data_IF_895223609101
#
_entry.id   IF_895223609101
#
_cell.length_a   1.000
_cell.length_b   1.000
_cell.length_c   1.000
_cell.angle_alpha   90.00
_cell.angle_beta   90.00
_cell.angle_gamma   90.00
#
_symmetry.space_group_name_H-M   'P 1'
#
loop_
_entity.id
_entity.type
_entity.pdbx_description
1 polymer ?
#
# COMPACT_ATOMS: atom_id res chain seq x y z
N UNK A 1 -13.70 12.93 -6.56
CA UNK A 1 -11.96 13.82 -6.22
C UNK A 1 -11.17 12.31 -6.41
N UNK A 2 -10.07 12.96 -6.78
CA UNK A 2 -9.10 12.12 -7.83
C UNK A 2 -8.40 11.64 -7.08
N UNK A 3 -7.61 10.01 -6.88
CA UNK A 3 -6.78 9.35 -7.01
C UNK A 3 -5.73 10.21 -7.43
N UNK A 4 -4.77 9.91 -7.05
CA UNK A 4 -3.27 9.96 -7.80
C UNK A 4 -3.59 9.27 -9.27
N UNK A 5 -3.74 10.15 -10.29
CA UNK A 5 -4.10 9.27 -11.79
C UNK A 5 -2.46 9.12 -11.97
N UNK A 6 -1.50 9.12 -11.05
CA UNK A 6 0.25 9.71 -12.19
C UNK A 6 0.84 8.83 -11.66
N UNK A 7 0.44 8.57 -9.99
CA UNK A 7 1.80 7.23 -9.80
C UNK A 7 0.91 7.21 -8.23
N UNK A 8 1.80 6.11 -8.08
CA UNK A 8 1.69 5.87 -6.00
C UNK A 8 3.08 6.04 -5.13
N UNK A 9 2.40 6.12 -4.32
CA UNK A 9 3.40 6.07 -3.01
C UNK A 9 3.61 5.07 -2.10
N UNK A 10 4.33 5.05 -0.98
CA UNK A 10 4.40 4.26 0.16
C UNK A 10 5.25 4.76 0.88
N UNK A 11 5.05 5.02 2.22
CA UNK A 11 5.73 5.64 3.31
C UNK A 11 6.41 4.65 4.57
N UNK A 12 7.77 4.51 4.58
CA UNK A 12 8.35 3.64 5.93
C UNK A 12 8.68 4.83 7.35
N UNK A 13 7.95 5.24 7.86
CA UNK A 13 8.85 6.25 8.60
C UNK A 13 9.56 5.51 9.83
N UNK A 14 9.89 5.02 10.45
CA UNK A 14 11.13 4.09 11.10
C UNK A 14 11.70 4.08 10.59
N UNK A 15 12.27 3.90 9.68
CA UNK A 15 13.18 4.12 8.53
C UNK A 15 13.34 5.14 7.54
N UNK A 16 13.10 6.24 7.63
CA UNK A 16 12.61 7.30 6.66
C UNK A 16 13.00 6.79 5.11
N UNK A 17 12.37 5.83 4.73
CA UNK A 17 12.65 5.37 3.50
C UNK A 17 11.17 5.61 2.32
N UNK A 18 11.30 5.44 1.66
CA UNK A 18 10.00 5.39 0.90
C UNK A 18 9.93 5.27 -0.69
N UNK A 19 9.09 4.99 -1.25
CA UNK A 19 8.96 4.24 -2.48
C UNK A 19 7.95 5.15 -3.14
N UNK A 20 8.37 5.56 -4.54
CA UNK A 20 7.54 5.90 -5.79
C UNK A 20 7.86 5.12 -6.88
N UNK A 21 6.70 5.24 -7.36
CA UNK A 21 6.10 4.13 -8.87
C UNK A 21 5.00 5.92 -9.85
N UNK A 22 5.49 5.83 -10.71
CA UNK A 22 4.89 6.45 -11.69
C UNK A 22 3.87 5.48 -12.44
N UNK A 23 2.73 5.62 -13.05
CA UNK A 23 2.11 4.84 -13.64
C UNK A 23 2.72 4.78 -15.05
N UNK A 24 2.75 3.68 -15.56
CA UNK A 24 2.97 3.34 -17.50
C UNK A 24 2.01 3.86 -18.06
N UNK A 25 2.17 3.81 -19.17
CA UNK A 25 1.08 4.04 -20.35
C UNK A 25 -0.18 3.19 -20.25
N UNK A 26 -0.04 1.57 -19.75
CA UNK A 26 -1.12 1.22 -20.05
C UNK A 26 -1.29 0.75 -18.36
N UNK A 27 -0.82 0.94 -17.69
CA UNK A 27 -1.46 1.51 -16.11
C UNK A 27 -2.48 2.93 -16.21
N UNK A 28 -2.03 3.86 -16.90
CA UNK A 28 -2.72 5.24 -17.72
C UNK A 28 -3.86 4.96 -18.21
N UNK A 29 -4.17 4.09 -18.88
CA UNK A 29 -5.09 4.01 -19.92
C UNK A 29 -6.37 3.28 -19.04
N UNK A 30 -5.80 2.31 -18.31
CA UNK A 30 -6.65 1.35 -17.26
C UNK A 30 -7.32 2.29 -16.44
N UNK A 31 -6.63 3.44 -16.19
CA UNK A 31 -7.25 4.42 -15.21
C UNK A 31 -7.78 5.26 -15.96
N UNK A 32 -7.92 5.71 -17.22
CA UNK A 32 -8.52 6.73 -18.30
C UNK A 32 -10.39 5.62 -18.57
N UNK A 33 -9.73 4.52 -19.02
CA UNK A 33 -11.06 3.39 -18.86
C UNK A 33 -12.03 3.90 -17.56
N UNK A 34 -11.33 3.26 -16.54
CA UNK A 34 -11.74 2.94 -15.29
C UNK A 34 -12.72 4.66 -15.04
N UNK A 35 -12.34 5.89 -15.28
CA UNK A 35 -12.78 7.05 -15.44
C UNK A 35 -14.03 7.45 -16.27
N UNK A 36 -13.75 6.93 -17.38
CA UNK A 36 -14.29 7.17 -18.10
C UNK A 36 -15.48 5.50 -18.05
N UNK A 37 -16.05 5.13 -17.04
CA UNK A 37 -16.93 4.21 -16.51
C UNK A 37 -16.87 2.64 -17.17
N UNK A 38 -15.80 2.72 -18.34
CA UNK A 38 -15.90 1.35 -19.83
C UNK A 38 -15.17 0.50 -18.52
N UNK A 39 -14.83 0.27 -17.58
CA UNK A 39 -14.39 -0.56 -16.56
C UNK A 39 -13.95 -0.56 -15.55
N UNK A 40 -14.17 -1.40 -14.52
CA UNK A 40 -13.90 -1.30 -13.15
C UNK A 40 -12.43 -2.16 -12.54
N UNK A 41 -12.08 -2.20 -13.62
CA UNK A 41 -10.45 -3.43 -13.07
C UNK A 41 -9.12 -2.49 -12.73
N UNK A 42 -9.21 -1.49 -12.64
CA UNK A 42 -8.02 -0.58 -11.98
C UNK A 42 -8.34 0.06 -11.17
N UNK A 43 -9.65 0.56 -10.55
CA UNK A 43 -10.07 1.02 -9.48
C UNK A 43 -9.21 1.47 -8.76
N UNK A 44 -9.75 3.16 -8.15
CA UNK A 44 -8.77 3.60 -6.88
C UNK A 44 -8.72 2.43 -5.63
N UNK A 45 -9.47 1.58 -5.33
CA UNK A 45 -9.54 0.66 -3.98
C UNK A 45 -8.29 -0.09 -4.92
N UNK A 46 -8.17 -0.44 -5.61
CA UNK A 46 -6.66 -1.34 -6.07
C UNK A 46 -5.74 -0.82 -6.01
N UNK A 47 -5.77 0.74 -6.59
CA UNK A 47 -4.43 1.50 -6.74
C UNK A 47 -3.71 2.03 -5.24
N UNK A 48 -4.56 1.72 -4.40
CA UNK A 48 -4.27 1.73 -2.62
C UNK A 48 -3.78 0.34 -1.89
N UNK A 49 -4.27 -0.48 -2.72
CA UNK A 49 -3.78 -2.40 -2.20
C UNK A 49 -2.52 -2.17 -2.93
N UNK A 50 -2.36 -1.62 -4.17
CA UNK A 50 -0.75 -1.72 -4.89
C UNK A 50 0.43 -1.29 -3.98
N UNK A 51 -0.16 -0.22 -3.67
CA UNK A 51 0.93 0.64 -2.88
C UNK A 51 1.08 -0.03 -0.98
N UNK A 52 0.33 -0.94 -0.44
CA UNK A 52 0.84 -2.09 0.48
C UNK A 52 1.70 -3.08 -0.51
N UNK A 53 0.86 -3.67 -1.33
CA UNK A 53 1.67 -5.07 -1.66
C UNK A 53 3.21 -4.13 -2.27
N UNK A 54 3.49 -3.31 -2.91
CA UNK A 54 4.89 -3.08 -3.18
C UNK A 54 5.59 -2.35 -2.14
N UNK A 55 4.82 -2.13 -1.24
CA UNK A 55 5.78 -1.91 0.13
C UNK A 55 6.41 -3.36 0.86
N UNK A 56 5.55 -4.33 0.58
CA UNK A 56 6.19 -5.37 0.83
C UNK A 56 6.63 -6.09 -0.14
N UNK A 57 6.67 -5.53 -1.26
CA UNK A 57 8.10 -6.30 -2.03
C UNK A 57 9.09 -6.05 -1.61
N UNK A 58 9.05 -4.27 -1.49
CA UNK A 58 10.44 -3.66 -1.20
C UNK A 58 10.64 -4.10 0.50
N UNK A 59 10.01 -4.13 1.11
CA UNK A 59 10.33 -4.12 2.51
C UNK A 59 9.91 -5.11 3.20
N UNK A 60 9.52 -6.91 3.09
CA UNK A 60 9.24 -8.05 3.49
C UNK A 60 10.76 -8.51 4.35
N UNK A 61 11.75 -8.56 3.26
CA UNK A 61 12.72 -9.11 3.69
C UNK A 61 13.53 -8.28 4.76
N UNK A 62 13.40 -7.13 5.15
CA UNK A 62 13.58 -6.32 6.74
C UNK A 62 13.41 -6.49 7.28
N UNK A 63 11.67 -6.50 7.37
CA UNK A 63 10.70 -6.79 8.42
C UNK A 63 11.30 -7.96 9.41
N UNK A 64 11.99 -8.60 8.82
CA UNK A 64 11.62 -10.10 9.79
C UNK A 64 13.22 -9.96 10.32
N UNK A 65 14.31 -8.88 10.09
CA UNK A 65 15.42 -9.24 10.41
C UNK A 65 15.86 -8.95 11.98
N UNK A 66 15.30 -8.91 12.90
CA UNK A 66 15.24 -8.46 14.15
C UNK A 66 15.63 -10.74 14.59
N UNK A 67 16.51 -11.30 15.05
CA UNK A 67 16.59 -12.16 15.62
C UNK A 67 15.82 -12.84 16.60
N UNK A 68 13.98 -12.51 16.75
CA UNK A 68 13.46 -12.42 17.37
C UNK A 68 12.71 -14.29 16.87
N UNK A 69 12.27 -15.04 17.58
CA UNK A 69 12.08 -16.91 17.30
C UNK A 69 10.44 -16.00 16.84
N UNK A 70 9.54 -14.89 17.16
CA UNK A 70 8.32 -14.60 16.78
C UNK A 70 7.87 -14.29 15.47
N UNK A 71 7.47 -14.57 15.00
CA UNK A 71 6.39 -13.79 13.18
C UNK A 71 6.26 -12.36 13.43
N UNK A 72 6.92 -11.50 12.75
CA UNK A 72 7.16 -10.16 12.23
C UNK A 72 5.68 -10.03 12.53
N UNK A 73 5.37 -8.65 13.24
CA UNK A 73 4.19 -7.91 13.03
C UNK A 73 4.11 -7.03 11.92
N UNK A 74 3.49 -6.31 10.91
CA UNK A 74 3.33 -5.49 10.18
C UNK A 74 2.29 -5.04 9.71
N UNK A 75 2.02 -3.31 10.37
CA UNK A 75 0.74 -3.23 9.63
C UNK A 75 0.76 -1.98 8.65
N UNK A 76 0.03 -2.15 7.65
CA UNK A 76 0.08 -1.31 6.96
C UNK A 76 -1.31 -0.11 6.88
N UNK A 77 -1.08 1.15 7.30
CA UNK A 77 -1.89 2.09 7.28
C UNK A 77 -2.39 2.54 5.98
N UNK A 78 -4.15 2.23 5.68
CA UNK A 78 -4.32 2.77 4.40
C UNK A 78 -5.38 3.98 4.21
N UNK A 79 -5.63 4.68 4.08
CA UNK A 79 -6.70 5.90 3.66
C UNK A 79 -7.74 5.28 3.06
N UNK A 80 -7.94 4.07 2.26
CA UNK A 80 -9.35 3.72 1.38
C UNK A 80 -9.50 2.52 2.45
N UNK A 81 -10.75 2.50 3.35
CA UNK A 81 -11.50 1.76 4.02
C UNK A 81 -11.77 0.46 3.12
N UNK A 82 -11.78 0.46 2.09
CA UNK A 82 -12.60 -1.07 1.05
C UNK A 82 -10.71 -1.45 0.92
N UNK A 83 -9.48 -1.05 0.70
CA UNK A 83 -8.28 -1.16 0.83
C UNK A 83 -8.12 -2.10 1.99
N UNK A 84 -8.07 -1.34 2.87
CA UNK A 84 -8.52 -1.97 4.56
C UNK A 84 -8.74 -3.13 4.52
N UNK A 85 -10.35 -3.16 3.94
CA UNK A 85 -10.96 -4.17 4.54
C UNK A 85 -10.59 -5.25 3.57
N UNK A 86 -9.59 -5.18 2.41
CA UNK A 86 -9.82 -6.39 1.63
C UNK A 86 -8.77 -6.97 1.80
N UNK A 87 -7.53 -5.88 2.64
CA UNK A 87 -6.13 -6.57 3.06
C UNK A 87 -6.68 -7.40 4.40
N UNK A 88 -7.39 -7.32 5.29
CA UNK A 88 -7.34 -7.96 6.48
C UNK A 88 -8.43 -9.41 6.25
N UNK A 89 -9.35 -8.87 4.79
CA UNK A 89 -10.20 -10.41 4.58
C UNK A 89 -9.42 -11.18 3.70
N UNK A 90 -8.29 -10.69 2.89
CA UNK A 90 -7.34 -11.44 2.32
C UNK A 90 -8.57 -11.80 1.23
N UNK A 91 -9.69 -11.12 0.64
CA UNK A 91 -10.43 -11.23 -0.29
C UNK A 91 -11.20 -10.31 -0.60
N UNK A 92 -11.09 -10.16 -2.49
CA UNK A 92 -11.74 -9.63 -3.28
C UNK A 92 -12.94 -9.83 -4.30
N UNK A 93 -13.54 -9.28 -4.69
CA UNK A 93 -14.31 -9.60 -6.46
C UNK A 93 -13.45 -9.56 -7.42
N UNK A 94 -12.32 -8.11 -7.25
CA UNK A 94 -11.70 -7.93 -8.45
C UNK A 94 -10.79 -8.76 -8.70
N UNK A 95 -10.41 -9.37 -9.88
CA UNK A 95 -9.17 -10.48 -10.52
C UNK A 95 -8.08 -10.36 -9.84
N UNK A 96 -7.69 -9.05 -10.21
CA UNK A 96 -6.48 -8.26 -9.89
C UNK A 96 -5.78 -8.16 -8.39
N UNK A 97 -7.28 -7.32 -8.18
CA UNK A 97 -7.09 -7.14 -6.42
C UNK A 97 -6.44 -8.64 -5.25
N UNK A 98 -7.29 -9.75 -5.83
CA UNK A 98 -7.09 -11.22 -5.88
C UNK A 98 -5.88 -11.80 -6.02
N UNK A 99 -5.10 -11.26 -7.00
CA UNK A 99 -4.01 -11.71 -7.54
C UNK A 99 -2.89 -10.79 -6.37
N UNK A 100 -3.12 -9.65 -5.84
CA UNK A 100 -2.47 -8.48 -5.06
C UNK A 100 -2.47 -9.24 -3.80
N UNK A 101 -3.42 -9.88 -3.01
CA UNK A 101 -3.58 -10.28 -1.77
C UNK A 101 -3.25 -11.52 -1.94
N UNK A 102 -2.66 -12.47 -2.82
CA UNK A 102 -2.35 -13.24 -3.06
C UNK A 102 -0.69 -13.37 -2.82
N UNK A 103 -0.19 -12.01 -3.54
CA UNK A 103 0.61 -11.79 -3.81
C UNK A 103 1.75 -11.46 -2.10
N UNK A 104 1.02 -10.76 -1.15
CA UNK A 104 0.85 -10.53 0.06
C UNK A 104 0.77 -11.60 1.14
N UNK A 105 -0.03 -12.72 0.52
CA UNK A 105 0.12 -13.54 1.58
C UNK A 105 1.46 -14.97 1.33
N UNK A 106 1.99 -14.69 -0.11
CA UNK A 106 3.15 -15.24 -0.12
C UNK A 106 4.61 -14.58 -0.07
N UNK A 107 4.23 -13.31 0.09
CA UNK A 107 5.54 -12.94 0.76
C UNK A 107 5.65 -12.98 2.41
N UNK A 108 4.35 -12.74 2.97
CA UNK A 108 4.38 -13.34 4.45
C UNK A 108 4.83 -14.11 4.76
N UNK A 109 4.67 -15.40 3.79
CA UNK A 109 5.56 -16.84 4.22
C UNK A 109 6.95 -16.98 4.07
N UNK A 110 7.28 -16.35 2.50
CA UNK A 110 8.27 -15.98 2.35
C UNK A 110 9.43 -15.23 3.14
N UNK A 111 9.44 -14.55 3.90
CA UNK A 111 9.75 -13.78 5.18
C UNK A 111 9.49 -13.76 6.42
N UNK A 112 8.81 -14.95 6.53
CA UNK A 112 8.20 -15.03 7.89
C UNK A 112 7.46 -13.66 9.13
N UNK A 113 6.54 -12.93 7.83
CA UNK A 113 5.87 -11.64 8.78
C UNK A 113 4.58 -12.22 8.53
N UNK A 114 3.44 -11.03 9.28
CA UNK A 114 2.38 -11.20 9.02
C UNK A 114 1.79 -10.35 9.03
N UNK A 115 0.98 -9.74 8.09
CA UNK A 115 0.19 -8.34 8.14
C UNK A 115 -1.16 -7.99 8.43
N UNK A 116 -1.15 -6.84 8.64
CA UNK A 116 -2.81 -6.17 9.23
C UNK A 116 -2.82 -4.83 8.80
N UNK A 117 -4.34 -4.23 7.97
CA UNK A 117 -4.34 -3.56 8.14
C UNK A 117 -5.31 -2.44 8.37
N UNK A 118 -4.73 -1.41 8.49
CA UNK A 118 -5.50 -0.01 9.50
C UNK A 118 -6.06 0.99 8.70
N UNK A 119 -7.25 1.57 9.59
CA UNK A 119 -7.37 3.13 8.53
C UNK A 119 -6.54 3.81 8.69
N UNK A 120 -6.05 5.37 8.15
CA UNK A 120 -5.29 6.40 8.65
C UNK A 120 -6.08 7.42 8.25
N UNK A 121 -6.52 8.34 9.13
CA UNK A 121 -7.59 9.75 7.90
C UNK A 121 -6.36 10.25 7.05
N UNK A 122 -7.08 11.01 5.75
CA UNK A 122 -6.38 11.36 4.61
C UNK A 122 -5.81 12.47 4.85
N UNK A 123 -6.46 13.25 5.99
CA UNK A 123 -5.62 14.41 6.51
C UNK A 123 -4.22 14.11 7.42
N UNK A 124 -4.11 13.33 7.50
CA UNK A 124 -2.97 12.57 8.86
C UNK A 124 -1.65 11.91 7.44
N UNK A 125 -2.34 11.37 5.89
CA UNK A 125 -1.69 10.48 5.16
C UNK A 125 -0.59 11.45 4.48
N UNK A 126 -0.63 12.77 4.48
CA UNK A 126 -0.13 14.02 3.37
C UNK A 126 1.09 13.56 2.99
N UNK A 127 1.78 13.15 3.50
CA UNK A 127 3.39 13.11 2.55
C UNK A 127 3.37 12.02 1.44
N UNK A 128 2.31 11.30 1.90
CA UNK A 128 2.07 9.70 0.82
C UNK A 128 1.45 10.28 -0.04
N UNK A 129 -0.12 10.90 0.19
CA UNK A 129 -0.87 11.58 -0.70
C UNK A 129 -0.03 12.25 -1.79
N UNK A 130 0.96 13.45 -1.15
CA UNK A 130 1.41 14.45 -1.88
C UNK A 130 2.96 13.76 -2.76
N UNK A 131 3.61 12.74 -2.41
CA UNK A 131 4.25 11.27 -2.77
C UNK A 131 3.90 10.68 -4.24
N UNK A 132 2.28 10.45 -4.28
CA UNK A 132 1.38 10.10 -4.93
C UNK A 132 1.45 10.82 -6.39
N UNK A 133 1.69 12.35 -6.26
CA UNK A 133 1.16 13.00 -7.18
C UNK A 133 2.46 14.03 -7.34
N UNK A 134 3.47 13.70 -7.20
CA UNK A 134 4.92 14.31 -7.61
C UNK A 134 4.96 14.63 -9.33
N UNK A 135 4.41 13.57 -10.12
CA UNK A 135 4.60 14.07 -11.54
C UNK A 135 2.85 14.68 -12.01
N UNK A 136 2.49 15.09 -11.15
CA UNK A 136 1.19 15.88 -11.42
C UNK A 136 1.56 17.68 -11.68
N UNK A 137 2.42 18.01 -10.92
CA UNK A 137 2.94 19.25 -11.12
C UNK A 137 4.80 19.78 -10.53
N UNK A 138 5.38 20.53 -10.74
CA UNK A 138 6.48 20.70 -10.06
C UNK A 138 6.12 21.14 -8.65
N UNK A 139 5.08 22.21 -8.48
CA UNK A 139 4.89 21.90 -6.47
C UNK A 139 4.41 20.98 -6.08
N UNK A 140 3.90 19.97 -6.51
CA UNK A 140 3.68 18.27 -5.75
C UNK A 140 5.28 17.76 -5.80
N UNK A 141 6.22 17.93 -6.91
CA UNK A 141 7.18 17.19 -6.45
C UNK A 141 8.26 18.21 -6.25
N UNK A 142 8.38 19.63 -5.31
CA UNK A 142 8.77 20.48 -4.70
C UNK A 142 8.53 20.09 -2.98
N UNK A 143 7.27 20.38 -3.15
CA UNK A 143 6.30 19.79 -1.64
C UNK A 143 6.68 18.53 -1.02
N UNK A 144 6.35 17.39 -2.10
CA UNK A 144 7.43 16.04 -1.99
C UNK A 144 8.74 16.23 -1.58
N UNK A 145 9.53 17.06 -2.05
CA UNK A 145 11.28 17.06 -1.83
C UNK A 145 11.62 17.47 -0.30
N UNK A 146 10.90 18.54 -0.17
CA UNK A 146 10.82 19.35 1.72
C UNK A 146 10.62 18.12 2.40
N UNK A 147 9.48 17.42 2.30
CA UNK A 147 9.20 16.43 3.44
C UNK A 147 9.54 15.33 3.00
N UNK A 148 10.20 14.83 2.46
CA UNK A 148 11.08 13.73 1.89
C UNK A 148 12.75 14.38 2.36
N UNK A 149 13.12 15.59 2.43
CA UNK A 149 14.09 15.61 2.08
C UNK A 149 15.40 14.82 3.03
N UNK A 150 15.21 14.47 4.46
CA UNK A 150 15.97 13.46 5.04
C UNK A 150 15.83 12.16 5.09
N UNK A 151 15.08 11.88 3.92
CA UNK A 151 14.45 10.24 3.73
C UNK A 151 14.99 10.00 2.40
N UNK A 152 15.91 8.46 2.53
CA UNK A 152 16.02 7.72 1.08
C UNK A 152 14.88 7.38 0.30
N UNK A 153 15.23 7.06 -1.04
CA UNK A 153 14.16 6.15 -2.16
C UNK A 153 14.55 5.08 -1.73
N UNK A 154 13.49 4.02 -2.25
CA UNK A 154 13.59 2.77 -2.59
C UNK A 154 13.37 2.54 -3.83
N UNK A 155 13.93 2.06 -4.88
CA UNK A 155 13.51 1.94 -5.96
C UNK A 155 12.29 0.74 -6.77
N UNK A 156 11.28 1.46 -6.51
CA UNK A 156 10.06 0.81 -7.52
C UNK A 156 10.34 -0.32 -8.36
N UNK A 157 11.53 0.10 -9.03
CA UNK A 157 12.07 -1.15 -10.44
C UNK A 157 11.84 -2.46 -10.21
N UNK A 158 12.25 -2.39 -8.46
CA UNK A 158 12.51 -3.85 -8.13
C UNK A 158 11.22 -4.46 -7.94
N UNK A 159 10.35 -3.65 -7.44
CA UNK A 159 8.72 -4.26 -7.14
C UNK A 159 7.87 -4.53 -8.24
N UNK A 160 7.87 -3.68 -9.70
CA UNK A 160 7.76 -4.04 -11.15
C UNK A 160 8.49 -5.26 -11.90
N UNK A 161 9.89 -5.42 -11.58
CA UNK A 161 10.47 -6.41 -12.19
C UNK A 161 9.87 -7.90 -10.96
N UNK A 162 9.70 -8.01 -9.64
CA UNK A 162 8.95 -8.94 -9.02
C UNK A 162 7.87 -8.94 -9.61
N UNK A 163 7.08 -8.59 -9.32
CA UNK A 163 5.45 -8.54 -10.12
C UNK A 163 5.84 -9.39 -11.12
N UNK A 164 6.44 -8.57 -12.50
CA UNK A 164 6.28 -8.78 -13.66
C UNK A 164 6.66 -10.44 -13.93
N UNK A 165 7.42 -10.77 -12.57
CA UNK A 165 8.27 -12.13 -13.21
C UNK A 165 7.35 -13.35 -12.26
N UNK A 166 6.27 -12.83 -11.44
CA UNK A 166 5.57 -13.74 -10.91
C UNK A 166 4.44 -13.50 -11.18
N UNK A 167 3.69 -12.99 -11.82
CA UNK A 167 2.75 -13.12 -12.93
C UNK A 167 2.58 -14.16 -13.64
N UNK A 168 3.91 -13.70 -14.47
CA UNK A 168 4.34 -15.03 -15.71
C UNK A 168 4.22 -16.43 -15.41
N UNK A 169 4.72 -16.72 -14.27
CA UNK A 169 4.28 -18.15 -13.41
C UNK A 169 3.14 -18.22 -13.33
N UNK A 170 1.88 -17.55 -13.13
CA UNK A 170 0.22 -17.79 -12.52
C UNK A 170 -0.57 -17.89 -14.08
N UNK A 171 -0.10 -17.63 -15.07
CA UNK A 171 -1.09 -17.91 -16.31
C UNK A 171 -2.14 -17.56 -16.29
N UNK A 172 -2.43 -16.54 -16.76
CA UNK A 172 -3.77 -15.98 -16.72
C UNK A 172 -4.33 -15.10 -17.89
N UNK A 173 -4.79 -16.23 -19.00
CA UNK A 173 -5.89 -15.87 -20.35
C UNK A 173 -6.90 -14.94 -19.90
N UNK A 174 -7.28 -14.10 -20.72
CA UNK A 174 -8.23 -12.82 -20.83
C UNK A 174 -9.45 -13.81 -20.76
N UNK A 175 -10.64 -12.94 -20.00
CA UNK A 175 -12.17 -13.29 -20.96
C UNK A 175 -12.79 -12.44 -19.87
N UNK A 176 -14.14 -11.67 -20.47
CA UNK A 176 -14.56 -10.55 -20.40
C UNK A 176 -15.77 -10.64 -19.11
N UNK A 177 -16.19 -9.62 -18.82
CA UNK A 177 -16.52 -9.35 -17.49
C UNK A 177 -18.75 -9.46 -17.00
N UNK A 178 -18.92 -9.68 -16.05
CA UNK A 178 -20.38 -9.22 -16.00
C UNK A 178 -20.62 -8.05 -14.70
N UNK A 179 -20.98 -7.15 -14.99
CA UNK A 179 -21.33 -5.76 -14.29
C UNK A 179 -21.90 -6.27 -12.26
N UNK A 180 -21.16 -5.35 -11.41
CA UNK A 180 -22.86 -4.74 -10.44
C UNK A 180 -21.57 -3.58 -9.91
N UNK A 181 -22.36 -2.56 -9.68
CA UNK A 181 -22.53 -1.47 -9.12
C UNK A 181 -22.75 -1.00 -7.58
N UNK A 182 -21.62 0.00 -6.50
CA UNK A 182 -21.80 -0.17 -5.21
C UNK A 182 -21.38 1.23 -4.54
N UNK A 183 -21.82 2.09 -4.36
CA UNK A 183 -21.46 3.51 -4.27
C UNK A 183 -20.14 4.02 -3.35
N UNK A 184 -19.35 4.85 -3.51
CA UNK A 184 -18.20 5.45 -2.59
C UNK A 184 -18.30 6.57 -2.18
N UNK A 185 -18.14 6.99 -0.85
CA UNK A 185 -17.85 8.06 -0.26
C UNK A 185 -15.76 8.01 0.31
N UNK A 186 -15.74 9.22 -0.65
CA UNK A 186 -14.28 9.65 -0.63
C UNK A 186 -13.27 9.74 0.65
N UNK A 187 -12.09 9.50 0.33
CA UNK A 187 -10.74 9.21 0.91
C UNK A 187 -9.87 9.64 -0.09
N UNK A 188 -8.51 10.31 0.81
CA UNK A 188 -7.29 10.14 0.24
C UNK A 188 -6.30 9.22 -0.02
N UNK A 189 -4.91 8.80 -0.32
CA UNK A 189 -4.36 8.11 -1.03
C UNK A 189 -3.44 7.78 0.22
N UNK A 190 -2.77 6.60 0.05
CA UNK A 190 -1.34 6.09 0.18
C UNK A 190 -1.04 5.25 1.66
N UNK A 191 -0.29 4.52 1.16
CA UNK A 191 0.27 3.38 2.25
C UNK A 191 1.46 3.85 3.41
N UNK A 192 1.10 3.84 4.75
CA UNK A 192 2.31 3.99 5.68
C UNK A 192 2.64 2.49 6.48
N UNK A 193 3.61 2.22 6.49
CA UNK A 193 4.12 0.82 7.18
C UNK A 193 4.47 0.78 8.04
N UNK A 194 4.10 0.29 8.97
CA UNK A 194 4.59 0.61 10.76
C UNK A 194 4.78 -0.95 10.82
N UNK A 195 6.09 -0.95 11.49
CA UNK A 195 5.76 -2.50 12.52
C UNK A 195 5.21 -1.88 14.17
N UNK A 196 4.36 -3.10 14.01
CA UNK A 196 4.19 -3.13 15.57
C UNK A 196 4.71 -4.41 15.92
N UNK A 197 5.71 -3.62 17.14
CA UNK A 197 5.96 -4.57 17.67
C UNK A 197 5.54 -4.87 18.98
N UNK A 198 4.38 -6.19 18.82
CA UNK A 198 3.65 -6.85 19.89
C UNK A 198 4.61 -7.96 20.72
N UNK A 199 4.96 -7.61 22.05
CA UNK A 199 5.29 -8.03 23.11
C UNK A 199 4.24 -8.98 23.44
N UNK A 200 3.77 -10.15 23.37
CA UNK A 200 3.03 -11.23 23.55
C UNK A 200 3.37 -11.31 25.17
N UNK A 201 3.16 -10.32 25.70
CA UNK A 201 3.06 -10.42 27.63
C UNK A 201 2.05 -11.64 27.66
N UNK A 202 2.68 -12.84 28.25
CA UNK A 202 1.64 -14.08 28.60
C UNK A 202 0.89 -13.21 30.31
N UNK A 203 -0.18 -12.90 30.17
CA UNK A 203 -1.76 -12.90 31.50
C UNK A 203 -0.56 -12.26 32.74
N UNK A 204 -0.83 -10.68 32.83
CA UNK A 204 -1.03 -10.30 34.17
C UNK A 204 -1.94 -9.29 34.31
N UNK A 205 -2.97 -9.28 34.88
CA UNK A 205 -3.74 -7.75 34.88
C UNK A 205 -2.90 -6.55 34.74
N UNK A 206 -2.52 -5.99 34.37
CA UNK A 206 -1.97 -4.18 34.61
C UNK A 206 -2.69 -3.23 33.28
N UNK A 207 -3.25 -2.17 34.06
CA UNK A 207 -4.40 -1.44 32.75
C UNK A 207 -3.04 -0.54 31.54
N UNK A 208 -3.61 -0.73 30.52
CA UNK A 208 -2.74 0.01 29.63
C UNK A 208 -1.97 1.94 29.57
N UNK A 209 -0.93 1.46 29.43
CA UNK A 209 -0.70 3.35 29.38
C UNK A 209 -0.74 3.97 28.03
N UNK A 210 -1.99 5.09 28.58
CA UNK A 210 -2.37 5.99 27.50
C UNK A 210 -0.94 6.58 26.93
N UNK A 211 -0.49 6.49 25.62
CA UNK A 211 0.32 7.06 25.00
C UNK A 211 -0.28 8.15 23.90
N UNK A 212 0.00 9.32 24.77
CA UNK A 212 -0.08 10.58 24.33
C UNK A 212 1.20 10.63 23.36
N UNK A 213 1.52 10.86 22.00
CA UNK A 213 2.67 11.49 21.30
C UNK A 213 2.38 11.82 20.29
N UNK A 214 1.86 12.88 20.65
CA UNK A 214 2.11 14.29 19.48
C UNK A 214 3.73 14.65 19.06
N UNK A 215 3.80 14.20 17.98
CA UNK A 215 5.40 14.89 17.76
C UNK A 215 5.32 14.74 16.00
N UNK A 216 4.50 15.93 15.86
CA UNK A 216 4.85 16.79 14.31
C UNK A 216 6.20 17.43 14.51
N UNK A 217 7.38 17.01 13.27
CA UNK A 217 8.19 18.24 12.94
C UNK A 217 8.05 17.33 12.15
#
# INVERSE_FOLDING_TARGET
>A
MDASDRGLCALWPARKEYLQLEFDADELQQIADFNGLTSDEFSINIRELMSAVFAAIVWASQWSQSGQVEQAHTRFWIDNTSAVAWANRRSSRNLFAQMLLRLIGFLEVRYNFYSSAAHIPGAENVMADVGSRVWQSEEMARSFADMSFAWSQEWGIRARQFAASSVRCVGFTRTPPVTTQVPTQGTRFCCVVSEDLQIRSSSSSQSPPRFSEKFFF
#
